data_IF_646864523469
#
_entry.id   IF_646864523469
#
_cell.length_a   1.000
_cell.length_b   1.000
_cell.length_c   1.000
_cell.angle_alpha   90.00
_cell.angle_beta   90.00
_cell.angle_gamma   90.00
#
_symmetry.space_group_name_H-M   'P 1'
#
loop_
_entity.id
_entity.type
_entity.pdbx_description
1 polymer ?
#
# COMPACT_ATOMS: atom_id res chain seq x y z
N UNK A 1 -18.22 26.03 8.33
CA UNK A 1 -17.50 26.77 8.08
C UNK A 1 -15.96 26.26 8.12
N UNK A 2 -15.59 25.88 6.83
CA UNK A 2 -14.37 25.59 6.24
C UNK A 2 -13.05 26.51 6.87
N UNK A 3 -12.49 26.66 8.11
CA UNK A 3 -11.45 27.18 8.29
C UNK A 3 -10.42 26.47 7.06
N UNK A 4 -10.09 27.47 6.08
CA UNK A 4 -8.83 27.47 5.36
C UNK A 4 -6.93 27.46 6.00
N UNK A 5 -6.73 26.31 6.44
CA UNK A 5 -5.60 26.02 6.88
C UNK A 5 -4.62 27.53 6.47
N UNK A 6 -4.60 28.34 6.95
CA UNK A 6 -3.46 29.16 7.01
C UNK A 6 -2.16 28.22 7.49
N UNK A 7 -1.38 28.19 6.48
CA UNK A 7 -0.07 27.54 6.37
C UNK A 7 0.99 27.87 7.13
N UNK A 8 1.66 27.86 7.54
CA UNK A 8 3.34 28.72 8.27
C UNK A 8 4.22 27.82 6.98
N UNK A 9 4.86 28.57 6.47
CA UNK A 9 5.72 28.12 5.41
C UNK A 9 7.03 27.17 5.75
N UNK A 10 6.83 25.88 5.41
CA UNK A 10 7.15 24.70 5.88
C UNK A 10 8.08 24.14 4.57
N UNK A 11 9.53 23.96 4.63
CA UNK A 11 10.40 23.42 3.36
C UNK A 11 10.05 21.95 3.33
N UNK A 12 9.92 21.24 2.43
CA UNK A 12 9.96 19.56 2.30
C UNK A 12 10.46 19.13 1.19
N UNK A 13 11.58 18.24 1.60
CA UNK A 13 12.52 17.41 0.59
C UNK A 13 11.62 16.44 0.59
N UNK A 14 11.33 15.76 -0.69
CA UNK A 14 10.82 14.53 -1.24
C UNK A 14 11.85 13.54 -1.79
N UNK A 15 12.21 12.54 -1.57
CA UNK A 15 12.93 11.43 -2.28
C UNK A 15 12.43 10.20 -2.69
N UNK A 16 12.41 10.02 -3.63
CA UNK A 16 11.26 8.88 -3.99
C UNK A 16 12.68 8.06 -5.00
N UNK A 17 12.66 6.97 -4.60
CA UNK A 17 13.78 6.02 -5.63
C UNK A 17 12.81 4.71 -6.01
N UNK A 18 12.88 5.10 -7.40
CA UNK A 18 11.93 4.05 -8.02
C UNK A 18 13.61 2.86 -8.29
N UNK A 19 12.81 1.41 -8.68
CA UNK A 19 13.79 0.85 -9.29
C UNK A 19 13.67 1.19 -10.97
N UNK A 20 14.44 0.40 -11.37
CA UNK A 20 14.28 0.31 -12.96
C UNK A 20 13.48 -1.14 -13.67
N UNK A 21 12.54 -0.85 -14.01
CA UNK A 21 11.36 -1.58 -14.10
C UNK A 21 10.63 -2.30 -13.82
N UNK A 22 10.21 -1.95 -12.14
CA UNK A 22 9.42 -1.39 -11.40
C UNK A 22 8.60 -0.29 -11.76
N UNK A 23 7.96 -0.32 -12.68
CA UNK A 23 7.29 0.69 -12.76
C UNK A 23 5.86 1.04 -12.06
N UNK A 24 6.28 1.43 -11.26
CA UNK A 24 5.03 2.41 -10.76
C UNK A 24 5.28 3.88 -10.76
N UNK A 25 5.09 4.15 -12.03
CA UNK A 25 4.80 5.56 -12.31
C UNK A 25 4.13 6.53 -11.46
N UNK A 26 2.94 5.50 -10.91
CA UNK A 26 2.10 5.67 -9.56
C UNK A 26 2.64 6.59 -8.82
N UNK A 27 4.26 5.60 -7.86
CA UNK A 27 4.65 6.47 -6.80
C UNK A 27 4.75 8.04 -6.70
N UNK A 28 5.57 8.32 -7.63
CA UNK A 28 5.83 9.70 -7.74
C UNK A 28 4.52 10.68 -8.11
N UNK A 29 3.91 10.34 -8.96
CA UNK A 29 2.40 10.88 -8.86
C UNK A 29 1.54 10.95 -7.91
N UNK A 30 1.87 9.85 -7.43
CA UNK A 30 0.86 9.68 -5.76
C UNK A 30 0.93 10.60 -5.00
N UNK A 31 2.25 11.35 -4.87
CA UNK A 31 2.85 12.26 -4.41
C UNK A 31 2.47 13.52 -4.60
N UNK A 32 2.86 13.76 -5.95
CA UNK A 32 2.12 15.01 -6.54
C UNK A 32 0.77 15.52 -6.52
N UNK A 33 0.18 14.25 -6.70
CA UNK A 33 -1.62 14.46 -6.53
C UNK A 33 -1.75 14.67 -4.99
N UNK A 34 -1.22 14.32 -4.32
CA UNK A 34 -1.87 14.59 -2.55
C UNK A 34 -1.58 16.07 -2.15
N UNK A 35 -0.74 17.18 -2.73
CA UNK A 35 -0.90 18.28 -2.57
C UNK A 35 -1.45 19.23 -3.24
N UNK A 36 -2.15 18.38 -4.24
CA UNK A 36 -3.18 19.40 -5.48
C UNK A 36 -2.80 20.91 -5.65
N UNK A 37 -3.50 21.76 -5.53
CA UNK A 37 -3.28 23.10 -5.48
C UNK A 37 -2.57 23.57 -4.77
N UNK A 38 -1.73 23.20 -3.59
CA UNK A 38 -0.95 23.88 -2.86
C UNK A 38 0.62 23.46 -2.94
N UNK A 39 1.01 23.02 -4.18
CA UNK A 39 2.29 22.97 -5.14
C UNK A 39 2.41 23.24 -5.98
N UNK A 40 2.92 24.30 -6.67
CA UNK A 40 3.68 24.40 -7.96
C UNK A 40 4.56 23.30 -8.82
N UNK A 41 4.49 22.80 -9.71
CA UNK A 41 5.32 21.98 -10.69
C UNK A 41 6.06 22.88 -11.67
N UNK A 42 7.40 22.82 -11.33
CA UNK A 42 8.34 23.12 -12.42
C UNK A 42 9.38 22.53 -12.89
N UNK A 43 8.93 21.30 -13.73
CA UNK A 43 9.98 20.71 -13.98
C UNK A 43 9.41 19.37 -15.18
N UNK A 44 9.87 19.45 -16.26
CA UNK A 44 9.72 18.78 -17.44
C UNK A 44 10.05 16.30 -16.95
N UNK A 45 8.89 16.16 -16.65
CA UNK A 45 9.21 14.58 -16.55
C UNK A 45 9.75 13.81 -17.86
N UNK A 46 10.86 13.83 -17.41
CA UNK A 46 11.62 12.45 -18.26
C UNK A 46 12.90 12.20 -17.18
N UNK A 47 13.15 10.79 -16.63
CA UNK A 47 13.93 10.17 -16.10
C UNK A 47 14.75 10.47 -15.48
N UNK A 48 14.93 11.34 -14.42
CA UNK A 48 16.27 11.41 -13.21
C UNK A 48 16.03 11.10 -12.16
N UNK A 49 16.00 10.55 -10.90
CA UNK A 49 15.51 10.09 -10.17
C UNK A 49 16.10 11.24 -8.51
N UNK A 50 15.60 11.75 -8.36
CA UNK A 50 15.63 12.90 -7.50
C UNK A 50 14.13 13.88 -7.57
N UNK A 51 13.29 14.61 -6.94
CA UNK A 51 12.42 15.08 -7.10
C UNK A 51 12.09 16.56 -5.79
N UNK A 52 13.10 17.40 -5.36
CA UNK A 52 12.72 18.28 -4.96
C UNK A 52 11.58 19.48 -5.21
N UNK A 53 10.29 19.72 -4.63
CA UNK A 53 9.44 19.81 -4.57
C UNK A 53 9.12 21.82 -3.72
N UNK A 54 9.31 23.27 -4.46
CA UNK A 54 8.49 24.22 -3.92
C UNK A 54 7.05 24.99 -4.03
N UNK A 55 6.73 25.83 -3.47
CA UNK A 55 5.75 26.88 -3.00
C UNK A 55 5.64 27.80 -4.14
N UNK A 56 4.11 28.44 -4.27
CA UNK A 56 4.06 29.06 -5.57
C UNK A 56 4.68 31.22 -5.13
N UNK A 57 4.72 31.32 -6.71
CA UNK A 57 5.03 32.58 -7.16
C UNK A 57 4.55 33.68 -6.29
N UNK A 58 5.51 34.60 -5.93
CA UNK A 58 5.22 36.49 -5.72
C UNK A 58 5.78 36.33 -4.12
N UNK A 59 6.35 35.09 -3.58
CA UNK A 59 6.93 34.75 -2.36
C UNK A 59 8.40 35.34 -2.21
N UNK A 60 9.30 35.71 -1.68
CA UNK A 60 10.66 35.77 -1.59
C UNK A 60 11.93 34.54 -2.19
N UNK A 61 10.88 34.27 -1.43
CA UNK A 61 11.25 32.62 -1.80
C UNK A 61 11.64 31.70 -3.44
N UNK A 62 10.71 32.45 -4.64
CA UNK A 62 10.74 32.04 -5.27
C UNK A 62 12.07 32.09 -6.26
N UNK A 63 13.24 32.96 -5.72
CA UNK A 63 15.23 32.87 -6.15
C UNK A 63 15.46 31.83 -5.83
N UNK A 64 15.50 31.15 -4.80
CA UNK A 64 16.32 30.20 -4.54
C UNK A 64 16.61 28.76 -5.41
N UNK A 65 17.90 28.46 -5.92
CA UNK A 65 18.07 27.16 -7.22
C UNK A 65 17.65 26.56 -6.66
N UNK A 66 16.65 25.89 -7.28
CA UNK A 66 15.75 24.31 -7.04
C UNK A 66 16.42 23.43 -8.02
N UNK A 67 17.37 21.92 -7.05
CA UNK A 67 17.87 20.94 -7.95
C UNK A 67 19.25 21.34 -7.30
N UNK A 68 19.61 21.04 -6.32
CA UNK A 68 20.75 20.69 -6.22
C UNK A 68 20.73 19.11 -6.47
N UNK A 69 21.49 19.22 -7.31
CA UNK A 69 22.09 17.21 -7.74
C UNK A 69 23.27 17.07 -6.63
N UNK A 70 22.82 16.04 -5.46
CA UNK A 70 23.66 16.15 -4.50
C UNK A 70 25.17 15.48 -4.36
N UNK A 71 25.00 15.38 -6.05
CA UNK A 71 26.34 14.25 -6.05
C UNK A 71 27.50 15.35 -7.41
N UNK A 72 26.68 16.49 -7.87
CA UNK A 72 27.27 17.43 -8.24
C UNK A 72 27.71 18.76 -7.51
N UNK A 73 26.29 19.17 -6.76
CA UNK A 73 26.85 20.33 -6.01
C UNK A 73 27.29 19.64 -4.36
N UNK A 74 28.18 20.15 -4.06
CA UNK A 74 28.65 20.00 -2.74
C UNK A 74 28.27 20.79 -1.35
N UNK A 75 26.60 20.77 -1.38
CA UNK A 75 25.85 21.07 0.22
C UNK A 75 26.58 20.56 0.92
N UNK A 76 27.37 21.54 1.95
CA UNK A 76 27.58 20.98 3.83
C UNK A 76 26.31 20.69 3.75
N UNK A 77 25.12 21.16 3.86
CA UNK A 77 24.35 20.87 4.71
C UNK A 77 22.62 21.03 3.81
N UNK A 78 21.29 20.48 4.13
CA UNK A 78 20.37 20.67 3.34
C UNK A 78 19.06 21.41 4.37
N UNK A 79 19.75 21.22 6.03
CA UNK A 79 19.23 21.95 6.97
C UNK A 79 18.68 23.56 6.78
N UNK A 80 19.45 24.14 6.13
CA UNK A 80 19.17 25.25 5.67
C UNK A 80 17.82 25.83 4.50
N UNK A 81 17.78 24.53 3.64
CA UNK A 81 16.90 24.77 2.75
C UNK A 81 15.83 23.80 3.00
N UNK A 82 15.60 22.68 3.85
CA UNK A 82 14.59 22.16 4.60
C UNK A 82 14.21 21.47 5.85
N UNK A 83 12.93 21.86 6.28
CA UNK A 83 12.79 21.46 7.42
C UNK A 83 12.09 20.05 7.77
N UNK A 84 11.59 19.41 6.65
CA UNK A 84 11.29 17.97 7.18
C UNK A 84 11.47 17.41 5.11
N UNK A 85 12.23 16.01 5.80
CA UNK A 85 12.06 15.35 4.87
C UNK A 85 11.11 13.65 4.66
N UNK A 86 10.99 13.55 3.03
CA UNK A 86 9.85 12.47 3.09
C UNK A 86 10.30 11.46 2.20
N UNK A 87 10.50 10.47 2.90
CA UNK A 87 11.01 9.31 1.56
C UNK A 87 9.84 7.81 1.79
N UNK A 88 10.29 7.21 0.69
CA UNK A 88 9.36 5.74 0.67
C UNK A 88 10.57 4.62 1.54
N UNK A 89 9.65 3.76 2.20
CA UNK A 89 10.37 2.87 2.85
C UNK A 89 10.82 1.66 2.32
N UNK A 90 11.02 1.71 0.98
CA UNK A 90 11.51 0.19 0.12
C UNK A 90 12.79 -0.11 0.64
N UNK A 91 13.83 1.31 0.58
CA UNK A 91 15.17 1.27 1.08
C UNK A 91 15.54 2.62 1.94
N UNK A 92 16.73 2.43 2.43
CA UNK A 92 16.52 3.48 3.30
C UNK A 92 17.87 4.82 2.93
N UNK A 93 18.12 4.70 1.58
CA UNK A 93 18.98 5.62 0.77
C UNK A 93 18.02 7.11 1.18
N UNK A 94 17.28 7.19 1.02
CA UNK A 94 16.81 8.17 1.10
C UNK A 94 16.78 8.68 2.56
N UNK A 95 16.72 7.94 3.95
CA UNK A 95 16.72 8.43 5.07
C UNK A 95 18.11 8.62 5.65
N UNK A 96 19.38 7.44 4.68
CA UNK A 96 20.35 8.10 5.19
C UNK A 96 20.86 9.69 4.39
N UNK A 97 20.52 9.66 3.54
CA UNK A 97 20.91 11.39 2.78
C UNK A 97 20.32 12.34 3.27
N UNK A 98 19.37 12.20 3.80
CA UNK A 98 18.22 13.03 4.79
C UNK A 98 18.67 13.43 6.42
N UNK A 99 19.71 12.49 6.66
CA UNK A 99 20.39 12.39 7.73
C UNK A 99 21.71 12.91 8.13
N UNK A 100 22.38 12.39 6.70
CA UNK A 100 23.66 12.96 5.95
C UNK A 100 23.65 14.63 6.33
N UNK A 101 23.32 14.78 5.07
CA UNK A 101 22.53 16.48 5.27
C UNK A 101 21.73 17.10 6.27
N UNK A 102 21.82 16.12 7.30
CA UNK A 102 21.33 17.45 8.51
C UNK A 102 19.96 17.14 8.53
N UNK A 103 19.09 17.48 7.62
CA UNK A 103 17.84 17.33 8.10
C UNK A 103 17.04 17.61 9.60
N UNK A 104 16.41 18.15 9.60
CA UNK A 104 15.59 18.36 11.16
C UNK A 104 14.81 16.91 11.38
N UNK A 105 14.20 17.04 10.44
CA UNK A 105 12.89 15.65 10.68
C UNK A 105 12.58 15.24 9.34
N UNK A 106 12.52 13.82 9.31
CA UNK A 106 12.19 12.88 8.69
C UNK A 106 11.11 12.00 8.77
N UNK A 107 9.71 12.02 8.06
CA UNK A 107 8.86 10.97 7.63
C UNK A 107 8.87 10.53 6.47
N UNK A 108 8.44 9.03 6.79
CA UNK A 108 8.54 8.06 5.78
C UNK A 108 6.66 7.57 5.20
N UNK A 109 6.79 7.36 4.16
CA UNK A 109 5.76 6.71 3.16
C UNK A 109 5.78 5.20 2.82
N UNK A 110 4.72 4.39 3.28
CA UNK A 110 4.53 3.20 2.72
C UNK A 110 2.76 2.70 1.74
N UNK A 111 3.59 2.65 0.73
CA UNK A 111 2.79 2.04 -0.47
C UNK A 111 2.11 1.15 0.00
N UNK A 112 2.39 -0.21 1.12
CA UNK A 112 1.60 -0.92 1.71
C UNK A 112 1.02 -1.16 2.89
N UNK A 113 0.65 -2.09 3.48
CA UNK A 113 0.05 -2.39 5.04
C UNK A 113 1.36 -2.10 5.96
N UNK A 114 1.27 -2.69 7.18
CA UNK A 114 2.82 -2.37 7.57
C UNK A 114 3.36 -3.59 7.44
N UNK A 115 4.96 -3.13 7.43
CA UNK A 115 6.10 -4.31 6.83
C UNK A 115 6.45 -4.44 8.39
N UNK A 116 7.16 -5.78 8.72
CA UNK A 116 8.23 -5.95 9.35
C UNK A 116 9.15 -4.91 10.05
N UNK A 117 9.87 -4.39 9.33
CA UNK A 117 11.29 -3.72 9.36
C UNK A 117 10.13 -2.22 10.53
N UNK A 118 8.97 -1.40 10.13
CA UNK A 118 8.20 -0.75 10.52
C UNK A 118 7.89 -1.07 11.96
N UNK A 119 7.32 -2.47 11.98
CA UNK A 119 7.31 -2.91 13.40
C UNK A 119 8.53 -2.81 13.72
N UNK A 120 9.34 -3.78 13.85
CA UNK A 120 10.46 -3.24 14.59
C UNK A 120 11.51 -2.07 15.10
N UNK A 121 11.09 -1.42 13.88
CA UNK A 121 11.99 -0.35 14.09
C UNK A 121 11.06 1.22 15.13
N UNK A 122 10.25 0.69 15.02
CA UNK A 122 8.89 1.55 16.00
C UNK A 122 9.14 0.70 17.16
N UNK A 123 9.51 -0.12 17.32
CA UNK A 123 8.91 -0.72 18.90
C UNK A 123 7.83 -1.70 19.17
N UNK A 124 7.52 -1.83 17.91
CA UNK A 124 5.44 -2.75 18.09
C UNK A 124 5.84 -3.86 18.59
N UNK A 125 4.80 -4.30 19.43
CA UNK A 125 4.25 -5.82 19.87
C UNK A 125 4.42 -6.20 18.32
N UNK A 126 5.06 -7.17 17.90
CA UNK A 126 4.93 -8.09 16.38
C UNK A 126 5.14 -9.52 17.06
N UNK A 127 4.49 -9.74 17.69
CA UNK A 127 4.71 -11.39 18.18
C UNK A 127 3.50 -12.82 17.04
N UNK A 128 4.32 -13.35 16.63
CA UNK A 128 4.01 -14.17 15.36
C UNK A 128 2.81 -15.23 16.16
N UNK A 129 2.21 -15.01 17.49
CA UNK A 129 0.67 -15.56 17.79
C UNK A 129 -0.13 -14.39 16.95
N UNK A 130 -0.03 -13.20 17.27
CA UNK A 130 -0.99 -12.53 16.72
C UNK A 130 -0.96 -11.32 15.48
N UNK A 131 -0.01 -11.54 15.23
CA UNK A 131 1.09 -10.92 14.10
C UNK A 131 1.49 -11.44 12.43
N UNK A 132 0.89 -11.45 11.22
CA UNK A 132 1.10 -12.53 10.43
C UNK A 132 1.85 -11.65 9.54
N UNK A 133 3.03 -12.30 8.57
CA UNK A 133 3.78 -11.46 7.74
C UNK A 133 2.79 -11.14 6.67
N UNK A 134 3.58 -9.83 5.81
CA UNK A 134 2.36 -9.32 5.19
C UNK A 134 2.02 -10.08 3.58
N UNK A 135 3.49 -10.70 3.19
CA UNK A 135 3.68 -11.32 1.69
C UNK A 135 3.02 -12.47 2.10
N UNK A 136 2.99 -13.19 2.81
CA UNK A 136 2.13 -14.71 3.29
C UNK A 136 1.21 -14.76 4.80
N UNK A 137 0.32 -14.25 4.43
CA UNK A 137 -0.69 -14.67 5.45
C UNK A 137 -1.33 -16.31 6.03
N UNK A 138 -1.11 -16.82 7.30
CA UNK A 138 -1.40 -17.80 7.33
C UNK A 138 -3.04 -17.42 8.09
N UNK A 139 -3.84 -19.00 8.12
CA UNK A 139 -4.72 -19.37 9.04
C UNK A 139 -4.21 -19.63 10.43
N UNK A 140 -4.31 -18.44 11.10
CA UNK A 140 -4.01 -18.60 12.74
C UNK A 140 -5.20 -19.41 13.90
N UNK A 141 -6.42 -19.75 12.99
CA UNK A 141 -7.18 -20.48 13.66
C UNK A 141 -6.65 -21.64 13.90
N UNK A 142 -5.55 -22.12 13.14
CA UNK A 142 -5.41 -23.98 13.08
C UNK A 142 -3.94 -23.54 13.00
N UNK A 143 -3.98 -25.20 13.97
CA UNK A 143 -2.72 -25.35 14.63
C UNK A 143 -1.40 -25.02 13.57
N UNK A 144 -1.50 -25.97 12.45
CA UNK A 144 -0.71 -26.24 11.33
C UNK A 144 -0.34 -24.50 10.35
N UNK A 145 -1.13 -23.42 10.48
CA UNK A 145 -1.20 -22.05 10.36
C UNK A 145 -0.60 -21.36 11.06
N UNK A 146 -0.88 -21.56 12.59
CA UNK A 146 0.06 -20.84 13.55
C UNK A 146 1.76 -21.48 13.65
N UNK A 147 1.81 -22.63 13.04
CA UNK A 147 2.96 -23.14 12.89
C UNK A 147 4.05 -22.46 11.75
N UNK A 148 3.21 -22.55 10.74
CA UNK A 148 4.03 -21.80 9.65
C UNK A 148 4.06 -20.52 9.80
N UNK A 149 3.35 -19.75 10.23
CA UNK A 149 3.26 -18.28 10.66
C UNK A 149 4.77 -18.00 12.06
N UNK A 150 4.51 -18.51 12.60
CA UNK A 150 5.93 -18.86 13.50
C UNK A 150 7.17 -19.31 12.40
N UNK A 151 7.25 -20.05 12.13
CA UNK A 151 8.44 -20.03 11.07
C UNK A 151 8.70 -19.23 9.97
N UNK A 152 8.01 -18.38 9.47
CA UNK A 152 7.69 -17.48 8.29
C UNK A 152 8.32 -15.75 9.11
N UNK A 153 7.66 -15.97 10.31
CA UNK A 153 7.81 -14.62 11.55
C UNK A 153 8.98 -14.92 11.65
N UNK A 154 9.68 -16.17 11.78
CA UNK A 154 10.80 -16.14 12.63
C UNK A 154 12.17 -15.76 11.13
N UNK A 155 11.71 -16.34 10.30
CA UNK A 155 12.99 -16.23 9.18
C UNK A 155 12.56 -14.68 8.70
N UNK A 156 11.44 -13.94 8.35
CA UNK A 156 11.69 -12.99 8.13
C UNK A 156 12.38 -11.88 9.26
N UNK A 157 11.88 -12.10 10.42
CA UNK A 157 12.44 -11.02 11.74
C UNK A 157 13.96 -11.07 12.59
N UNK A 158 14.55 -12.58 11.98
CA UNK A 158 15.70 -12.69 11.95
C UNK A 158 16.84 -13.04 11.07
N UNK A 159 16.24 -13.21 9.65
CA UNK A 159 17.10 -13.92 8.30
C UNK A 159 16.82 -12.68 7.75
N UNK A 160 15.80 -12.34 7.04
CA UNK A 160 15.59 -11.47 6.13
C UNK A 160 15.78 -10.05 6.48
N UNK A 161 15.13 -9.81 7.44
CA UNK A 161 15.12 -8.21 7.52
C UNK A 161 16.90 -7.89 8.25
N UNK A 162 17.58 -8.48 9.09
CA UNK A 162 18.86 -8.27 9.35
C UNK A 162 19.69 -8.10 8.27
N UNK A 163 19.22 -9.56 7.30
CA UNK A 163 20.18 -9.32 6.25
C UNK A 163 20.25 -8.40 5.04
N UNK A 164 18.69 -7.51 5.08
CA UNK A 164 18.49 -6.52 4.29
C UNK A 164 18.99 -5.04 4.86
N UNK A 165 19.21 -4.59 6.38
CA UNK A 165 19.40 -4.31 7.24
C UNK A 165 21.47 -4.04 6.92
N UNK A 166 21.37 -5.20 6.96
CA UNK A 166 23.23 -5.34 6.77
C UNK A 166 23.91 -5.17 5.41
N UNK A 167 23.42 -5.51 4.37
CA UNK A 167 23.49 -5.16 2.79
C UNK A 167 23.23 -3.74 2.67
N UNK A 168 21.63 -3.04 2.82
CA UNK A 168 22.14 -1.54 2.84
C UNK A 168 22.94 -0.74 3.49
N UNK A 169 23.08 -1.15 4.88
CA UNK A 169 24.11 -0.18 5.79
C UNK A 169 25.53 -0.37 5.07
N UNK A 170 25.78 -1.34 4.41
CA UNK A 170 27.42 -1.30 3.72
C UNK A 170 27.45 -0.76 2.69
N UNK A 171 26.09 -1.06 1.88
CA UNK A 171 25.74 0.15 0.73
C UNK A 171 26.12 1.26 1.19
N UNK A 172 25.16 2.04 2.38
CA UNK A 172 25.22 3.37 2.18
C UNK A 172 26.44 3.61 2.91
N UNK A 173 27.56 3.25 3.91
CA UNK A 173 28.54 3.52 4.64
C UNK A 173 29.87 3.63 3.38
N UNK A 174 29.32 2.55 2.13
CA UNK A 174 30.43 2.68 1.21
C UNK A 174 30.29 3.84 0.36
N UNK A 175 29.25 4.66 0.21
CA UNK A 175 29.20 6.20 -0.17
C UNK A 175 29.34 7.26 0.46
N UNK A 176 28.44 6.96 1.92
CA UNK A 176 28.60 8.39 2.73
C UNK A 176 29.91 8.20 3.72
N UNK A 177 30.21 6.97 3.91
CA UNK A 177 31.14 6.86 4.89
C UNK A 177 30.16 6.69 6.30
N UNK A 178 31.15 6.38 7.77
CA UNK A 178 30.63 5.93 9.12
C UNK A 178 29.96 7.32 9.75
N UNK A 179 29.34 8.30 8.84
CA UNK A 179 29.37 9.29 9.37
C UNK A 179 27.88 9.55 9.87
N UNK A 180 27.02 8.20 10.07
CA UNK A 180 25.62 7.90 10.36
C UNK A 180 25.53 6.86 10.88
N UNK A 181 24.69 6.52 11.19
CA UNK A 181 24.21 4.94 11.98
C UNK A 181 23.39 4.04 11.38
N UNK A 182 23.81 3.49 9.84
CA UNK A 182 23.08 3.33 9.00
C UNK A 182 22.22 2.26 9.40
N UNK A 183 22.58 1.38 10.43
CA UNK A 183 21.82 0.31 11.04
C UNK A 183 20.40 0.84 11.68
N UNK A 184 20.71 1.58 11.98
CA UNK A 184 19.12 2.43 13.12
C UNK A 184 18.41 3.31 12.29
N UNK A 185 18.68 3.46 11.03
CA UNK A 185 18.13 4.59 10.39
C UNK A 185 16.02 4.34 10.69
N UNK A 186 15.85 3.61 10.49
CA UNK A 186 14.17 2.97 10.62
C UNK A 186 13.95 3.37 12.49
N UNK A 187 14.44 3.59 12.90
CA UNK A 187 14.65 3.95 14.72
C UNK A 187 14.18 5.62 14.12
N UNK A 188 15.24 6.17 13.87
CA UNK A 188 15.12 7.23 13.38
C UNK A 188 14.44 8.08 12.84
N UNK A 189 13.25 7.64 12.64
CA UNK A 189 11.65 8.28 10.96
C UNK A 189 10.94 8.89 12.48
N UNK A 190 10.32 9.69 12.01
CA UNK A 190 9.63 10.49 13.02
C UNK A 190 8.15 10.34 13.21
N UNK A 191 7.48 10.39 11.87
CA UNK A 191 6.08 9.67 11.58
C UNK A 191 6.48 8.45 10.76
N UNK A 192 5.82 7.71 10.29
CA UNK A 192 5.20 6.64 9.57
C UNK A 192 4.11 6.87 8.96
N UNK A 193 4.09 7.14 7.72
CA UNK A 193 2.58 6.96 6.60
C UNK A 193 2.14 5.91 6.12
N UNK A 194 1.10 5.43 5.80
CA UNK A 194 1.03 4.22 5.45
C UNK A 194 -0.22 4.47 4.27
N UNK A 195 -0.14 4.28 3.13
CA UNK A 195 -1.32 3.83 2.32
C UNK A 195 -2.00 2.71 2.50
N UNK A 196 -2.91 2.48 4.06
CA UNK A 196 -3.79 1.66 4.58
C UNK A 196 -4.49 2.52 4.67
N UNK A 197 -5.77 1.46 5.46
CA UNK A 197 -7.22 2.07 6.47
C UNK A 197 -7.23 0.70 7.57
N UNK A 198 -7.05 1.54 8.61
CA UNK A 198 -7.42 0.80 10.25
C UNK A 198 -8.43 -0.05 10.03
N UNK A 199 -9.65 0.16 9.66
CA UNK A 199 -11.02 -0.04 9.69
C UNK A 199 -11.01 -1.37 8.87
N UNK A 200 -10.06 -1.63 7.75
CA UNK A 200 -10.21 -2.90 6.38
C UNK A 200 -8.92 -3.52 6.63
N UNK A 201 -8.20 -3.49 7.13
CA UNK A 201 -6.58 -4.02 7.68
C UNK A 201 -7.12 -4.96 8.86
N UNK A 202 -6.04 -5.93 9.07
CA UNK A 202 -6.24 -7.20 9.60
C UNK A 202 -5.95 -6.32 11.06
N UNK A 203 -6.60 -6.60 12.26
CA UNK A 203 -6.15 -5.80 13.79
C UNK A 203 -5.24 -6.15 14.51
N UNK A 204 -4.20 -5.11 14.73
CA UNK A 204 -3.05 -5.24 15.24
C UNK A 204 -2.56 -4.04 15.99
N UNK A 205 -1.53 -4.37 16.74
CA UNK A 205 -1.11 -3.29 17.64
C UNK A 205 -0.20 -2.08 17.12
N UNK A 206 -0.87 -1.02 17.12
CA UNK A 206 -0.24 0.00 16.21
C UNK A 206 0.58 1.25 17.79
N UNK A 207 1.66 1.52 17.24
CA UNK A 207 2.12 3.34 17.91
C UNK A 207 1.61 4.12 17.18
N UNK A 208 1.30 5.20 18.09
CA UNK A 208 0.91 6.73 17.63
C UNK A 208 2.02 7.43 16.34
N UNK A 209 3.20 6.59 16.11
CA UNK A 209 4.16 6.44 15.40
C UNK A 209 3.42 6.48 14.01
N UNK A 210 2.76 5.60 13.69
CA UNK A 210 1.81 4.82 12.77
C UNK A 210 0.98 6.12 12.13
N UNK A 211 0.59 6.64 10.97
CA UNK A 211 -0.64 7.16 10.35
C UNK A 211 -1.39 6.24 8.88
N UNK A 212 -2.43 5.76 9.21
CA UNK A 212 -3.65 5.18 8.47
C UNK A 212 -3.68 6.84 7.37
N UNK A 213 -3.45 6.92 5.99
CA UNK A 213 -3.59 7.62 5.07
C UNK A 213 -4.11 6.83 3.87
N UNK A 214 -4.61 5.29 3.69
CA UNK A 214 -5.10 5.23 2.97
C UNK A 214 -6.33 5.47 2.27
N UNK A 215 -6.31 5.87 1.07
CA UNK A 215 -7.50 6.43 0.36
C UNK A 215 -7.43 7.79 0.25
N UNK A 216 -6.43 8.31 0.57
CA UNK A 216 -6.24 10.13 0.62
C UNK A 216 -6.29 10.37 -1.29
N UNK A 217 -5.87 9.92 -2.07
CA UNK A 217 -5.88 9.90 -3.22
C UNK A 217 -7.51 9.65 -4.05
N UNK A 218 -8.44 9.06 -3.17
CA UNK A 218 -9.28 8.66 -3.94
C UNK A 218 -10.46 9.84 -4.61
N UNK A 219 -10.69 9.79 -5.73
CA UNK A 219 -11.10 10.81 -6.61
C UNK A 219 -12.68 10.06 -6.03
N UNK A 220 -13.45 11.34 -5.72
CA UNK A 220 -14.96 11.36 -5.94
C UNK A 220 -15.28 11.06 -6.72
N UNK A 221 -15.86 9.90 -6.59
CA UNK A 221 -16.55 9.34 -8.31
C UNK A 221 -17.90 10.53 -8.72
N UNK A 222 -17.75 10.88 -10.11
CA UNK A 222 -18.54 11.91 -10.88
C UNK A 222 -20.07 11.08 -10.64
N UNK A 223 -20.02 10.06 -10.59
CA UNK A 223 -21.47 8.95 -10.81
C UNK A 223 -21.90 8.86 -12.16
N UNK A 224 -20.91 9.13 -13.29
CA UNK A 224 -21.13 9.16 -14.41
C UNK A 224 -19.88 8.30 -15.61
N UNK A 225 -19.93 6.98 -15.64
CA UNK A 225 -19.37 6.56 -16.32
C UNK A 225 -18.66 7.33 -17.66
N UNK A 226 -17.32 6.90 -17.97
CA UNK A 226 -16.52 7.52 -18.99
C UNK A 226 -17.45 7.15 -20.32
N UNK A 227 -18.36 7.97 -21.13
CA UNK A 227 -18.78 7.68 -22.67
C UNK A 227 -18.07 6.62 -23.53
N UNK A 228 -16.92 5.95 -23.37
CA UNK A 228 -16.81 5.10 -24.04
C UNK A 228 -17.05 3.87 -23.77
N UNK A 229 -17.01 3.99 -22.02
CA UNK A 229 -17.58 2.73 -21.06
C UNK A 229 -18.93 2.38 -21.43
N UNK A 230 -19.27 3.61 -21.11
CA UNK A 230 -20.92 3.92 -21.18
C UNK A 230 -21.85 2.71 -22.34
N UNK A 231 -20.93 3.54 -23.73
CA UNK A 231 -21.23 3.19 -25.23
C UNK A 231 -21.21 1.62 -25.47
N UNK A 232 -19.44 1.12 -24.74
CA UNK A 232 -19.76 0.00 -24.79
C UNK A 232 -20.95 -1.16 -24.00
N UNK A 233 -21.33 -0.45 -22.89
CA UNK A 233 -21.65 -1.01 -22.06
C UNK A 233 -23.51 -1.08 -22.75
N UNK A 234 -24.28 0.12 -23.58
CA UNK A 234 -25.13 0.81 -24.24
C UNK A 234 -25.67 -0.38 -25.54
N UNK A 235 -24.12 -0.71 -26.65
CA UNK A 235 -24.50 -0.72 -27.55
C UNK A 235 -24.63 -2.51 -27.63
N UNK A 236 -24.72 -3.29 -26.50
CA UNK A 236 -24.20 -4.49 -26.55
C UNK A 236 -25.87 -5.52 -26.52
N UNK A 237 -27.09 -4.65 -26.18
CA UNK A 237 -28.01 -5.63 -25.36
C UNK A 237 -28.42 -4.90 -24.21
N UNK A 238 -28.06 -4.01 -23.51
CA UNK A 238 -28.99 -3.44 -22.25
C UNK A 238 -27.78 -4.23 -20.94
N UNK A 239 -27.35 -3.63 -19.93
CA UNK A 239 -27.02 -4.14 -18.74
C UNK A 239 -28.59 -4.51 -18.24
N UNK A 240 -29.05 -6.08 -18.11
CA UNK A 240 -29.83 -6.54 -17.36
C UNK A 240 -29.98 -6.34 -15.75
N UNK A 241 -28.66 -7.00 -15.48
CA UNK A 241 -28.90 -6.69 -14.09
C UNK A 241 -27.60 -6.09 -13.39
N UNK A 242 -26.10 -6.34 -14.22
CA UNK A 242 -25.14 -5.54 -13.64
C UNK A 242 -23.70 -5.40 -14.58
N UNK A 243 -22.69 -4.29 -14.29
CA UNK A 243 -21.52 -4.88 -14.93
C UNK A 243 -20.82 -5.45 -13.66
N UNK A 244 -19.31 -6.67 -13.93
CA UNK A 244 -18.58 -6.90 -13.35
C UNK A 244 -17.38 -6.81 -14.06
N UNK A 245 -16.36 -5.90 -13.32
CA UNK A 245 -15.47 -5.46 -13.58
C UNK A 245 -14.05 -6.45 -13.51
N UNK A 246 -13.14 -7.63 -14.78
CA UNK A 246 -12.27 -8.22 -14.24
C UNK A 246 -11.07 -6.90 -14.60
N UNK A 247 -9.54 -6.73 -13.55
CA UNK A 247 -8.72 -6.03 -13.59
C UNK A 247 -7.51 -6.65 -12.70
N UNK A 248 -6.51 -6.92 -13.46
CA UNK A 248 -5.37 -7.39 -12.64
C UNK A 248 -4.38 -5.95 -12.25
N UNK A 249 -4.74 -5.09 -12.73
CA UNK A 249 -3.86 -4.08 -12.11
C UNK A 249 -2.98 -3.76 -13.63
N UNK A 250 -1.83 -3.07 -13.55
CA UNK A 250 -1.23 -2.74 -14.87
C UNK A 250 0.33 -3.69 -14.78
N UNK A 251 0.67 -4.34 -13.71
CA UNK A 251 1.69 -5.37 -13.66
C UNK A 251 1.70 -6.52 -14.03
N UNK A 252 -0.01 -7.29 -14.44
CA UNK A 252 0.04 -8.41 -15.04
C UNK A 252 -0.10 -8.17 -16.45
N UNK A 253 1.07 -8.73 -17.27
CA UNK A 253 0.13 -8.59 -18.72
C UNK A 253 -0.75 -9.63 -19.15
N UNK A 254 -1.37 -9.52 -20.17
CA UNK A 254 -2.61 -9.97 -20.37
C UNK A 254 -1.84 -11.67 -21.21
N UNK A 255 -0.63 -11.33 -21.78
CA UNK A 255 0.04 -12.72 -22.30
C UNK A 255 0.24 -13.51 -20.93
N UNK A 256 0.78 -13.44 -19.53
CA UNK A 256 0.69 -14.08 -18.78
C UNK A 256 -0.88 -14.80 -18.33
N UNK A 257 -1.80 -14.99 -18.66
CA UNK A 257 -2.81 -15.89 -18.38
C UNK A 257 -2.44 -17.09 -19.48
N UNK A 258 -2.51 -18.44 -18.35
CA UNK A 258 -2.57 -19.04 -18.97
C UNK A 258 -3.87 -19.47 -19.38
N UNK A 259 -3.73 -20.83 -20.93
CA UNK A 259 -5.22 -20.80 -21.31
C UNK A 259 -6.01 -21.47 -20.84
N UNK A 260 -6.07 -22.36 -20.39
CA UNK A 260 -6.81 -22.96 -19.46
C UNK A 260 -7.54 -22.50 -18.36
N UNK A 261 -7.23 -20.63 -18.05
CA UNK A 261 -7.53 -19.96 -17.23
C UNK A 261 -8.39 -19.06 -17.80
N UNK A 262 -8.39 -18.70 -19.41
CA UNK A 262 -9.05 -18.05 -20.13
C UNK A 262 -9.94 -18.77 -20.62
N UNK A 263 -9.97 -20.34 -20.74
CA UNK A 263 -11.26 -20.96 -21.06
C UNK A 263 -11.44 -21.21 -19.97
N UNK A 264 -12.07 -21.09 -18.64
CA UNK A 264 -11.88 -21.41 -17.67
C UNK A 264 -13.46 -20.17 -17.12
N UNK A 265 -12.31 -18.70 -17.11
CA UNK A 265 -13.38 -17.57 -17.18
C UNK A 265 -14.11 -17.18 -18.60
N UNK A 266 -13.99 -17.79 -19.25
CA UNK A 266 -14.87 -17.58 -20.39
C UNK A 266 -16.09 -18.80 -20.49
N UNK A 267 -16.18 -19.81 -19.81
CA UNK A 267 -16.74 -20.97 -19.38
C UNK A 267 -18.22 -20.37 -18.19
N UNK A 268 -17.12 -19.76 -17.30
CA UNK A 268 -17.91 -19.09 -16.02
C UNK A 268 -18.71 -18.20 -16.16
N UNK A 269 -18.38 -17.03 -17.46
CA UNK A 269 -18.85 -16.07 -17.40
C UNK A 269 -19.94 -16.21 -18.41
N UNK A 270 -20.13 -17.37 -18.93
CA UNK A 270 -21.48 -17.81 -19.98
C UNK A 270 -22.17 -18.19 -19.23
N UNK A 271 -22.64 -18.87 -18.00
CA UNK A 271 -23.88 -19.11 -16.71
C UNK A 271 -24.04 -17.69 -16.20
N UNK A 272 -23.65 -16.31 -16.70
CA UNK A 272 -24.59 -15.26 -16.28
C UNK A 272 -24.77 -14.08 -17.07
N UNK A 273 -25.53 -14.85 -17.72
CA UNK A 273 -26.18 -14.40 -18.92
C UNK A 273 -26.87 -12.68 -18.55
N UNK A 274 -27.18 -12.49 -17.37
CA UNK A 274 -28.08 -11.42 -17.03
C UNK A 274 -26.71 -10.36 -17.11
N UNK A 275 -25.53 -10.25 -16.41
CA UNK A 275 -24.27 -9.81 -15.86
C UNK A 275 -23.30 -9.69 -17.70
N UNK A 276 -22.81 -8.09 -17.65
CA UNK A 276 -21.75 -7.46 -18.22
C UNK A 276 -21.01 -8.14 -17.93
N UNK A 277 -19.39 -8.68 -18.29
CA UNK A 277 -18.17 -9.07 -18.23
C UNK A 277 -17.18 -7.64 -18.66
N UNK A 278 -16.62 -7.11 -18.07
CA UNK A 278 -15.62 -6.10 -18.79
C UNK A 278 -14.39 -6.23 -18.32
N UNK A 279 -13.35 -6.77 -19.00
CA UNK A 279 -12.35 -7.85 -18.88
C UNK A 279 -11.67 -6.39 -19.15
N UNK A 280 -10.29 -5.72 -18.04
CA UNK A 280 -9.03 -5.39 -18.69
C UNK A 280 -7.86 -6.61 -19.09
N UNK A 281 -7.88 -6.45 -20.57
CA UNK A 281 -7.46 -7.58 -21.70
C UNK A 281 -7.17 -6.98 -22.81
N UNK A 282 -6.27 -7.92 -22.87
CA UNK A 282 -5.30 -7.33 -24.48
C UNK A 282 -5.44 -9.02 -24.98
N UNK A 283 -6.10 -9.03 -26.09
CA UNK A 283 -6.41 -10.31 -27.23
C UNK A 283 -5.30 -10.69 -27.34
N UNK A 284 -5.17 -12.01 -27.50
CA UNK A 284 -3.53 -12.83 -27.63
C UNK A 284 -4.39 -13.33 -29.27
N UNK A 285 -3.33 -14.38 -29.75
CA UNK A 285 -3.08 -15.03 -30.98
C UNK A 285 -4.64 -16.34 -30.21
N UNK A 286 -5.44 -16.64 -31.06
CA UNK A 286 -6.44 -17.93 -30.78
C UNK A 286 -7.48 -17.43 -29.40
N UNK A 287 -7.53 -15.90 -28.93
CA UNK A 287 -8.41 -15.82 -28.21
C UNK A 287 -9.81 -15.47 -28.61
N UNK A 288 -9.93 -15.80 -29.98
CA UNK A 288 -10.98 -14.96 -30.66
C UNK A 288 -12.36 -16.46 -30.49
N UNK A 289 -11.49 -17.88 -30.83
CA UNK A 289 -12.01 -19.01 -30.51
C UNK A 289 -12.74 -19.02 -29.46
N UNK A 290 -12.07 -18.80 -27.85
CA UNK A 290 -12.34 -18.89 -26.67
C UNK A 290 -13.26 -18.10 -26.47
N UNK A 291 -13.47 -17.09 -26.77
CA UNK A 291 -14.00 -16.12 -26.46
C UNK A 291 -15.35 -16.23 -27.36
N UNK A 292 -15.58 -16.62 -28.64
CA UNK A 292 -16.69 -16.44 -29.48
C UNK A 292 -17.62 -16.89 -28.76
N UNK A 293 -17.94 -18.20 -28.15
CA UNK A 293 -19.45 -17.95 -27.17
C UNK A 293 -19.74 -17.01 -26.21
N UNK A 294 -19.10 -16.70 -25.88
CA UNK A 294 -19.29 -15.46 -24.64
C UNK A 294 -19.59 -13.98 -25.06
N UNK A 295 -20.77 -13.77 -24.97
CA UNK A 295 -21.42 -12.79 -25.76
C UNK A 295 -21.57 -11.51 -24.99
N UNK A 296 -21.53 -11.71 -23.43
CA UNK A 296 -21.67 -11.34 -21.94
C UNK A 296 -20.41 -10.48 -21.76
N UNK A 297 -19.32 -11.02 -22.72
CA UNK A 297 -17.86 -10.06 -21.91
C UNK A 297 -17.45 -9.20 -23.17
N UNK A 298 -17.11 -8.28 -22.62
CA UNK A 298 -16.34 -7.37 -23.67
C UNK A 298 -14.52 -6.69 -22.60
N UNK A 299 -13.69 -6.22 -23.70
CA UNK A 299 -12.52 -6.38 -23.50
C UNK A 299 -12.31 -4.59 -23.67
N UNK A 300 -10.99 -4.07 -22.88
CA UNK A 300 -10.59 -3.16 -22.31
C UNK A 300 -9.11 -2.62 -22.51
N UNK A 301 -8.79 -1.62 -23.18
CA UNK A 301 -7.39 -1.77 -22.59
C UNK A 301 -7.62 -0.84 -21.39
N UNK A 302 -8.34 0.03 -21.05
CA UNK A 302 -8.10 0.55 -19.70
C UNK A 302 -9.58 1.17 -19.15
N UNK A 303 -9.85 1.37 -17.87
CA UNK A 303 -11.03 0.99 -17.24
C UNK A 303 -10.72 2.46 -15.94
N UNK A 304 -11.82 3.48 -16.07
CA UNK A 304 -12.10 4.37 -14.78
C UNK A 304 -12.92 3.32 -13.76
N UNK A 305 -12.17 3.35 -12.76
CA UNK A 305 -12.03 2.31 -11.86
C UNK A 305 -13.76 2.90 -10.61
N UNK A 306 -14.31 3.84 -11.09
CA UNK A 306 -14.92 4.19 -9.65
C UNK A 306 -16.74 4.28 -9.95
N UNK A 307 -17.14 3.62 -10.49
CA UNK A 307 -18.72 3.48 -10.88
C UNK A 307 -18.85 1.77 -11.09
N UNK A 308 -18.44 0.58 -10.03
CA UNK A 308 -19.20 -0.41 -10.40
C UNK A 308 -19.74 -1.00 -9.82
N UNK A 309 -20.43 -2.09 -10.07
CA UNK A 309 -21.01 -3.16 -8.87
C UNK A 309 -20.25 -4.64 -8.35
N UNK A 310 -19.52 -5.24 -8.93
CA UNK A 310 -18.29 -5.91 -8.70
C UNK A 310 -17.15 -6.32 -9.29
N UNK A 311 -16.61 -6.78 -8.67
CA UNK A 311 -15.10 -6.63 -9.26
C UNK A 311 -14.12 -7.56 -8.78
N UNK A 312 -13.50 -8.51 -9.91
CA UNK A 312 -12.74 -9.06 -10.23
C UNK A 312 -11.01 -8.80 -10.31
N UNK A 313 -10.61 -9.25 -9.01
CA UNK A 313 -8.81 -8.43 -8.96
C UNK A 313 -8.12 -9.38 -8.22
N UNK A 314 -6.92 -9.11 -8.44
CA UNK A 314 -5.81 -9.34 -7.86
C UNK A 314 -5.44 -8.69 -6.30
N UNK A 315 -6.65 -7.85 -5.92
CA UNK A 315 -6.56 -7.15 -4.63
C UNK A 315 -5.07 -6.45 -4.53
N UNK A 316 -4.30 -5.93 -5.14
CA UNK A 316 -3.43 -4.81 -5.45
C UNK A 316 -3.64 -3.16 -4.47
N UNK A 317 -3.41 -3.14 -3.42
CA UNK A 317 -3.97 -2.09 -2.24
C UNK A 317 -4.57 -1.16 -3.02
N UNK A 318 -4.01 -0.26 -3.96
CA UNK A 318 -4.85 0.82 -4.44
C UNK A 318 -6.34 0.69 -4.54
N UNK A 319 -6.52 -0.66 -5.51
CA UNK A 319 -7.75 -1.30 -6.13
C UNK A 319 -8.27 -2.00 -5.28
N UNK A 320 -7.85 -2.44 -3.88
CA UNK A 320 -9.01 -2.53 -2.59
C UNK A 320 -9.03 -1.48 -2.15
N UNK A 321 -8.18 -0.47 -1.94
CA UNK A 321 -9.33 0.86 -0.88
C UNK A 321 -10.03 1.64 -1.95
N UNK A 322 -9.76 1.51 -3.21
CA UNK A 322 -11.13 1.91 -4.32
C UNK A 322 -12.28 1.50 -3.98
N UNK A 323 -12.31 -0.14 -3.92
CA UNK A 323 -13.51 -1.34 -3.88
C UNK A 323 -13.90 -0.99 -2.62
N UNK A 324 -13.10 -0.83 -1.57
CA UNK A 324 -13.86 -0.69 -0.23
C UNK A 324 -14.74 1.06 0.26
N UNK A 325 -13.91 1.67 -0.38
CA UNK A 325 -14.47 2.81 -0.49
C UNK A 325 -15.79 3.23 -1.20
N UNK A 326 -16.07 2.59 -2.59
CA UNK A 326 -16.97 2.16 -3.09
C UNK A 326 -18.18 1.68 -2.37
N UNK A 327 -17.94 0.51 -1.47
CA UNK A 327 -18.69 -0.30 -1.68
C UNK A 327 -19.00 -1.29 -2.48
N UNK A 328 -18.13 -2.49 -2.57
CA UNK A 328 -18.23 -2.93 -4.17
C UNK A 328 -17.13 -4.12 -3.44
N UNK A 329 -17.96 -5.24 -3.70
CA UNK A 329 -17.64 -6.63 -3.22
C UNK A 329 -16.41 -7.16 -4.21
N UNK A 330 -15.62 -7.88 -3.56
CA UNK A 330 -14.53 -8.21 -4.55
C UNK A 330 -14.54 -9.80 -4.95
N UNK A 331 -14.12 -10.47 -5.95
CA UNK A 331 -13.20 -11.62 -5.97
C UNK A 331 -12.07 -11.55 -6.31
N UNK A 332 -11.59 -12.18 -5.40
CA UNK A 332 -9.86 -11.64 -5.15
C UNK A 332 -9.12 -12.81 -5.47
N UNK A 333 -8.04 -13.13 -6.49
CA UNK A 333 -7.40 -13.75 -6.94
C UNK A 333 -5.60 -13.06 -6.74
N UNK A 334 -5.60 -13.49 -5.58
CA UNK A 334 -3.98 -12.53 -5.15
C UNK A 334 -3.14 -13.32 -6.27
N UNK A 335 -2.23 -12.46 -6.59
CA UNK A 335 -1.21 -13.32 -6.87
C UNK A 335 0.40 -13.23 -6.51
N UNK A 336 0.88 -12.06 -5.98
CA UNK A 336 2.05 -11.43 -5.25
C UNK A 336 2.11 -10.60 -4.14
N UNK A 337 2.99 -9.99 -3.48
CA UNK A 337 3.22 -8.85 -3.04
C UNK A 337 2.21 -8.59 -1.73
N UNK A 338 1.78 -7.40 -1.57
CA UNK A 338 0.81 -7.53 -0.11
C UNK A 338 -0.65 -8.06 -0.76
N UNK A 339 -0.71 -8.38 -2.50
CA UNK A 339 -1.91 -9.03 -2.62
C UNK A 339 -2.48 -9.98 -1.76
N UNK A 340 -2.23 -11.31 -1.24
CA UNK A 340 -3.01 -12.04 -0.61
C UNK A 340 -3.15 -11.46 1.25
N UNK A 341 -2.41 -10.46 1.66
CA UNK A 341 -3.22 -9.76 3.12
C UNK A 341 -3.96 -8.93 2.79
N UNK A 342 -4.15 -8.35 1.55
CA UNK A 342 -5.25 -7.11 1.46
C UNK A 342 -6.56 -8.65 0.83
N UNK A 343 -6.22 -9.55 0.42
CA UNK A 343 -7.86 -10.27 0.27
C UNK A 343 -7.81 -10.76 1.20
N UNK A 344 -7.33 -11.32 2.42
CA UNK A 344 -7.15 -11.59 3.48
C UNK A 344 -8.35 -11.20 4.93
N UNK A 345 -7.84 -9.56 4.41
CA UNK A 345 -7.71 -8.46 4.86
C UNK A 345 -9.54 -7.82 4.74
N UNK A 346 -9.77 -8.12 3.67
CA UNK A 346 -11.20 -7.76 3.24
C UNK A 346 -12.25 -9.49 3.57
N UNK A 347 -11.51 -10.65 3.48
CA UNK A 347 -12.47 -11.60 3.67
C UNK A 347 -12.73 -11.67 4.97
N UNK A 348 -11.78 -11.11 5.89
CA UNK A 348 -11.97 -11.04 7.90
C UNK A 348 -12.79 -10.25 8.07
N UNK A 349 -13.54 -9.22 6.90
CA UNK A 349 -14.71 -8.42 7.36
C UNK A 349 -15.74 -8.28 6.34
N UNK A 350 -16.17 -10.06 5.68
CA UNK A 350 -16.95 -10.37 4.44
C UNK A 350 -17.00 -9.40 3.32
N UNK A 351 -16.09 -9.14 2.71
CA UNK A 351 -16.48 -7.63 1.68
C UNK A 351 -15.75 -8.84 0.79
N UNK A 352 -15.22 -9.72 0.51
CA UNK A 352 -13.87 -10.07 -0.43
C UNK A 352 -14.42 -11.71 -0.20
N UNK A 353 -14.42 -12.26 -1.63
CA UNK A 353 -14.57 -14.33 -2.02
C UNK A 353 -12.96 -13.59 -2.37
N UNK A 354 -12.30 -14.65 -1.74
CA UNK A 354 -10.94 -15.26 -1.97
C UNK A 354 -11.36 -16.59 -2.82
N UNK A 355 -10.22 -16.45 -4.09
CA UNK A 355 -10.17 -17.65 -5.19
C UNK A 355 -8.26 -17.56 -5.29
N UNK A 356 -8.10 -19.24 -4.38
CA UNK A 356 -7.03 -19.49 -4.86
C UNK A 356 -6.15 -19.88 -6.39
N UNK A 357 -5.30 -18.47 -6.76
CA UNK A 357 -4.84 -18.54 -8.09
C UNK A 357 -4.37 -20.30 -8.71
N UNK A 358 -3.98 -21.38 -8.00
CA UNK A 358 -3.96 -22.30 -8.49
C UNK A 358 -4.75 -23.30 -8.85
N UNK A 359 -6.46 -23.16 -8.40
CA UNK A 359 -7.80 -23.86 -8.73
C UNK A 359 -8.32 -22.70 -9.52
N UNK A 360 -8.33 -21.89 -10.36
CA UNK A 360 -8.77 -21.60 -11.31
C UNK A 360 -9.73 -22.00 -12.43
N UNK A 361 -10.84 -23.38 -11.70
CA UNK A 361 -11.49 -24.16 -12.55
C UNK A 361 -12.74 -23.15 -13.44
N UNK A 362 -13.18 -23.49 -13.64
CA UNK A 362 -14.81 -23.01 -14.34
C UNK A 362 -15.80 -23.14 -12.97
N UNK A 363 -15.77 -23.82 -11.83
CA UNK A 363 -16.21 -24.67 -11.08
C UNK A 363 -16.29 -23.56 -9.72
N UNK A 364 -14.90 -23.29 -9.32
CA UNK A 364 -14.39 -22.55 -8.56
C UNK A 364 -14.49 -21.13 -8.63
N UNK A 365 -14.64 -20.43 -9.80
CA UNK A 365 -14.94 -19.25 -10.51
C UNK A 365 -16.59 -18.86 -10.40
N UNK A 366 -16.97 -19.79 -10.96
CA UNK A 366 -18.76 -19.55 -10.86
C UNK A 366 -18.96 -19.68 -9.41
N UNK A 367 -18.45 -20.34 -8.38
CA UNK A 367 -18.97 -20.47 -6.67
C UNK A 367 -18.52 -18.87 -6.55
N UNK A 368 -17.06 -18.74 -6.46
CA UNK A 368 -16.55 -17.32 -6.53
C UNK A 368 -17.86 -16.07 -6.35
N UNK A 369 -18.17 -16.46 -7.94
CA UNK A 369 -19.13 -14.98 -8.56
C UNK A 369 -20.23 -15.09 -7.96
N UNK A 370 -20.84 -16.17 -7.61
CA UNK A 370 -22.24 -16.69 -6.91
C UNK A 370 -22.41 -16.11 -5.50
N UNK A 371 -20.97 -16.34 -4.96
CA UNK A 371 -21.13 -15.50 -3.73
C UNK A 371 -20.92 -14.00 -3.58
N UNK A 372 -20.53 -13.53 -4.24
CA UNK A 372 -20.26 -11.83 -4.78
C UNK A 372 -21.50 -11.32 -5.31
N UNK A 373 -22.16 -12.16 -6.52
CA UNK A 373 -22.97 -11.58 -6.82
C UNK A 373 -24.28 -11.52 -6.01
N UNK A 374 -24.58 -12.56 -5.46
CA UNK A 374 -26.11 -13.49 -5.11
C UNK A 374 -26.40 -13.08 -3.70
N UNK A 375 -25.35 -13.87 -3.17
CA UNK A 375 -25.15 -13.47 -1.56
C UNK A 375 -25.19 -12.01 -0.97
N UNK A 376 -26.29 -11.64 -0.47
CA UNK A 376 -26.29 -10.71 -0.06
C UNK A 376 -25.39 -9.59 1.11
N UNK A 377 -24.64 -10.66 1.82
CA UNK A 377 -24.13 -10.38 2.83
C UNK A 377 -22.44 -9.76 2.56
N UNK A 378 -22.01 -9.90 1.53
CA UNK A 378 -21.10 -9.85 0.63
C UNK A 378 -21.69 -7.75 0.19
N UNK A 379 -22.64 -7.99 -0.16
CA UNK A 379 -22.82 -6.50 -0.30
C UNK A 379 -23.37 -5.25 0.46
N UNK A 380 -24.03 -5.88 1.71
CA UNK A 380 -24.37 -5.34 3.19
C UNK A 380 -23.29 -5.20 3.61
N UNK A 381 -21.91 -5.91 3.67
CA UNK A 381 -21.49 -5.38 4.19
C UNK A 381 -19.97 -4.62 3.83
N UNK A 382 -20.31 -4.55 2.24
CA UNK A 382 -19.64 -3.61 1.64
C UNK A 382 -19.86 -2.16 1.51
N UNK A 383 -21.47 -2.36 1.33
CA UNK A 383 -22.00 -0.74 2.20
C UNK A 383 -21.79 -0.46 3.54
N UNK A 384 -21.45 -1.48 4.43
CA UNK A 384 -21.57 -0.85 5.69
C UNK A 384 -19.60 -0.17 6.15
N UNK A 385 -19.00 -0.87 5.52
CA UNK A 385 -17.68 -0.53 5.64
C UNK A 385 -17.30 0.58 4.94
N UNK A 386 -17.64 0.86 3.51
CA UNK A 386 -17.81 1.76 2.70
C UNK A 386 -18.58 3.12 3.62
N UNK A 387 -19.51 2.91 4.18
CA UNK A 387 -20.46 4.30 5.13
C UNK A 387 -19.04 4.65 6.38
N UNK A 388 -18.66 3.50 6.77
CA UNK A 388 -17.35 3.76 7.74
C UNK A 388 -16.25 4.37 7.33
N UNK A 389 -16.12 3.99 6.40
CA UNK A 389 -14.62 4.84 6.01
C UNK A 389 -14.69 6.17 5.50
N UNK A 390 -16.09 6.50 4.69
CA UNK A 390 -16.82 7.80 4.14
C UNK A 390 -16.76 8.72 5.74
N UNK A 391 -17.34 8.10 6.66
CA UNK A 391 -17.80 9.00 8.12
C UNK A 391 -16.97 8.78 9.01
N UNK A 392 -15.32 8.33 8.83
CA UNK A 392 -14.33 7.99 9.74
C UNK A 392 -13.91 10.11 9.88
N UNK A 393 -13.46 10.22 11.27
CA UNK A 393 -13.13 11.02 11.62
C UNK A 393 -11.71 11.34 10.95
N UNK A 394 -11.04 12.08 11.04
CA UNK A 394 -9.71 12.81 10.59
C UNK A 394 -9.68 12.34 9.06
N UNK A 395 -10.03 12.82 7.93
CA UNK A 395 -9.62 12.34 6.88
C UNK A 395 -8.36 12.17 6.55
N UNK A 396 -7.85 11.39 5.53
CA UNK A 396 -6.75 11.15 5.22
C UNK A 396 -5.39 12.17 4.89
N UNK A 397 -6.01 13.06 4.21
CA UNK A 397 -5.14 14.65 3.64
C UNK A 397 -5.01 15.49 5.37
N UNK A 398 -6.16 15.72 6.05
CA UNK A 398 -5.83 16.15 6.90
C UNK A 398 -4.58 15.68 8.25
N UNK A 399 -4.76 14.14 8.40
CA UNK A 399 -3.88 13.35 8.77
C UNK A 399 -2.57 13.54 8.12
N UNK A 400 -2.04 13.66 7.33
CA UNK A 400 -1.24 13.73 6.67
C UNK A 400 -0.71 14.77 6.44
N UNK A 401 -1.01 16.20 6.56
CA UNK A 401 -0.76 17.92 6.47
C UNK A 401 -0.18 18.06 7.84
N UNK A 402 -1.40 17.33 8.52
CA UNK A 402 -1.13 17.83 10.54
C UNK A 402 -0.19 17.42 10.87
N UNK A 403 0.37 16.29 10.68
CA UNK A 403 1.41 15.18 10.91
C UNK A 403 2.56 16.02 10.37
N UNK A 404 2.52 15.89 9.27
CA UNK A 404 3.63 16.58 8.58
C UNK A 404 3.88 18.01 9.39
N UNK A 405 2.77 19.08 9.42
CA UNK A 405 3.64 20.01 10.05
C UNK A 405 3.92 20.34 11.59
N UNK A 406 3.33 18.88 12.42
CA UNK A 406 3.44 18.77 13.56
C UNK A 406 5.05 18.08 13.88
N UNK A 407 5.09 17.28 12.82
CA UNK A 407 6.97 16.52 12.97
C UNK A 407 7.70 17.70 12.50
N UNK A 408 8.03 18.72 11.52
CA UNK A 408 8.50 19.32 10.86
C UNK A 408 8.92 20.89 12.45
N UNK A 409 7.73 21.08 13.06
CA UNK A 409 7.95 21.89 14.09
C UNK A 409 8.56 21.43 15.20
N UNK A 410 8.83 20.02 15.59
CA UNK A 410 9.39 18.96 16.68
C UNK A 410 10.25 18.00 15.65
N UNK A 411 11.14 18.38 15.43
CA UNK A 411 12.09 17.88 15.11
C UNK A 411 12.19 16.47 16.17
N UNK A 412 12.56 14.86 16.12
CA UNK A 412 13.40 14.45 17.07
C UNK A 412 12.20 13.59 17.72
N UNK A 413 10.52 13.69 17.08
CA UNK A 413 9.39 12.96 17.71
C UNK A 413 9.71 11.24 18.11
N UNK A 414 10.49 10.82 17.27
CA UNK A 414 11.26 9.33 17.19
C UNK A 414 11.61 8.67 18.85
N UNK A 415 11.99 10.15 19.50
CA UNK A 415 12.54 9.40 20.70
C UNK A 415 11.14 9.64 22.23
N UNK A 416 10.31 10.14 21.13
CA UNK A 416 9.05 10.23 22.23
C UNK A 416 8.31 8.58 21.64
N UNK A 417 8.04 8.74 20.30
CA UNK A 417 6.70 7.96 19.81
C UNK A 417 7.50 6.63 19.78
N UNK A 418 8.90 6.30 20.02
CA UNK A 418 9.67 4.84 19.65
C UNK A 418 8.83 3.94 20.95
N UNK A 419 8.46 3.15 20.78
CA UNK A 419 7.76 1.65 21.98
C UNK A 419 9.11 1.65 22.33
N UNK A 420 9.95 1.05 23.71
CA UNK A 420 10.68 0.37 24.42
C UNK A 420 10.90 -0.64 23.75
N UNK A 421 10.19 -1.73 23.39
CA UNK A 421 10.43 -2.97 22.70
C UNK A 421 11.45 -2.64 21.24
N UNK A 422 12.17 -1.56 21.04
CA UNK A 422 12.60 -1.32 19.98
C UNK A 422 14.16 -1.55 20.23
N UNK A 423 14.46 -1.53 21.45
CA UNK A 423 15.97 -1.44 22.15
C UNK A 423 15.97 -2.66 23.26
N UNK A 424 14.92 -3.38 23.09
CA UNK A 424 14.81 -4.81 23.77
C UNK A 424 15.48 -6.16 22.81
N UNK A 425 15.90 -7.06 23.30
CA UNK A 425 16.37 -8.73 22.71
C UNK A 425 15.27 -9.11 22.54
N UNK A 426 15.56 -10.43 21.94
CA UNK A 426 14.22 -11.12 22.17
C UNK A 426 14.05 -11.59 23.24
N UNK A 427 14.95 -12.14 23.85
CA UNK A 427 14.99 -12.77 25.28
C UNK A 427 14.47 -11.61 26.30
N UNK A 428 14.73 -10.70 26.65
CA UNK A 428 13.85 -9.44 27.05
C UNK A 428 12.51 -9.29 26.98
N UNK A 429 12.16 -9.22 25.56
CA UNK A 429 10.90 -8.71 25.40
C UNK A 429 10.03 -10.17 25.13
N UNK A 430 10.25 -11.41 25.59
CA UNK A 430 9.52 -12.22 25.74
C UNK A 430 9.56 -12.75 27.36
N UNK A 431 10.31 -12.38 28.29
CA UNK A 431 10.61 -12.57 29.58
C UNK A 431 11.16 -13.75 29.51
N UNK A 432 12.21 -14.36 28.63
CA UNK A 432 12.73 -15.48 28.80
C UNK A 432 13.63 -15.33 29.83
N UNK A 433 14.24 -15.24 29.89
CA UNK A 433 15.48 -14.34 31.00
C UNK A 433 14.91 -14.88 32.43
N UNK A 434 13.72 -13.87 32.89
CA UNK A 434 13.05 -13.87 33.63
C UNK A 434 11.95 -15.19 33.92
N UNK A 435 11.85 -15.94 32.89
CA UNK A 435 10.99 -17.41 33.53
C UNK A 435 12.47 -18.54 33.32
N UNK A 436 13.27 -18.36 33.06
CA UNK A 436 14.29 -19.52 33.02
C UNK A 436 14.85 -18.99 34.65
N UNK A 437 14.66 -17.83 34.50
CA UNK A 437 15.21 -17.31 36.28
C UNK A 437 14.42 -18.40 37.40
N UNK A 438 13.27 -17.90 37.13
CA UNK A 438 12.48 -18.33 37.75
C UNK A 438 12.26 -20.15 38.06
N UNK A 439 12.64 -20.76 37.05
CA UNK A 439 12.72 -22.29 36.93
C UNK A 439 13.97 -22.99 37.41
N UNK A 440 15.34 -21.98 37.06
CA UNK A 440 16.87 -22.33 37.91
C UNK A 440 16.36 -22.50 39.30
N UNK A 441 15.38 -20.88 40.39
CA UNK A 441 15.38 -20.99 41.55
C UNK A 441 14.40 -22.35 41.92
N UNK A 442 13.35 -22.79 41.24
CA UNK A 442 12.63 -23.83 41.77
C UNK A 442 13.27 -25.09 41.35
N UNK A 443 13.72 -25.02 40.35
CA UNK A 443 14.97 -26.68 40.73
C UNK A 443 16.14 -26.83 41.96
N UNK A 444 16.87 -25.51 42.37
CA UNK A 444 17.56 -25.30 43.08
C UNK A 444 17.55 -24.92 45.08
N UNK A 445 16.27 -24.33 45.05
CA UNK A 445 15.26 -24.81 46.06
C UNK A 445 14.38 -24.95 46.44
#
# INVERSE_FOLDING_TARGET
MYKVLKMSPIRCLFLFLTLPNVISTLHILFYILLLGNHVTTNGSARTSRIYSYGFKEESPWSKTPHLLDPFKEKVRSWKEHYDIGIATEYDYCGFALMKYYSIPSIVSVSSMAILDQQSVGAGMPNSAAVTQALFEPEDLSTWLGKLKNLINWTHINFIIYPYCRRIQSKSINKYLGDQIDAQNLMESIDIQFLNSNELIELPRVVTPKIKFIGGINLRKSKGILADDVESLISGGGGVKEGIVVFCFGTQVASNLFPIEVRHAFAAAFRQFPEFTFVWKYELQEGDQQIFANTTNLKFLKWLPQTDLLTFISHTGLNSYLESSYAGVPILAIPLFADQPHNAKSGESIGTTYVLDKTQLTTHNIVKGLKAVLYDTSYILNSKRISKMLQDRPNPPKSIFVEWVEFAARNPLLHRNLNLPGQKMTVIEYYCIDLILGCLLFVVFV
#
